data_IF_415014739684
#
_entry.id   IF_415014739684
#
_cell.length_a   1.000
_cell.length_b   1.000
_cell.length_c   1.000
_cell.angle_alpha   90.00
_cell.angle_beta   90.00
_cell.angle_gamma   90.00
#
_symmetry.space_group_name_H-M   'P 1'
#
loop_
_entity.id
_entity.type
_entity.pdbx_description
1 polymer ?
#
# COMPACT_ATOMS: atom_id res chain seq x y z
N UNK A 1 14.60 8.62 6.75
CA UNK A 1 13.30 9.02 7.49
C UNK A 1 12.44 8.99 6.48
N UNK A 2 11.46 8.26 7.42
CA UNK A 2 9.99 7.82 6.25
C UNK A 2 9.10 9.86 6.80
N UNK A 3 8.29 10.40 6.32
CA UNK A 3 7.62 11.07 6.38
C UNK A 3 6.11 11.21 5.77
N UNK A 4 5.03 11.32 6.22
CA UNK A 4 4.19 10.76 5.81
C UNK A 4 3.37 12.44 5.72
N UNK A 5 2.45 12.86 4.47
CA UNK A 5 1.92 14.22 4.04
C UNK A 5 0.33 13.89 3.51
N UNK A 6 -0.55 14.52 4.24
CA UNK A 6 -2.14 14.60 3.81
C UNK A 6 -2.55 14.70 2.45
N UNK A 7 -3.11 14.27 1.05
CA UNK A 7 -3.96 15.26 0.23
C UNK A 7 -4.57 16.08 0.83
N UNK A 8 -4.56 16.99 -0.55
CA UNK A 8 -5.63 17.73 -0.12
C UNK A 8 -7.11 17.47 -0.08
N UNK A 9 -8.30 18.18 0.15
CA UNK A 9 -9.39 17.58 0.57
C UNK A 9 -9.94 17.24 -0.69
N UNK A 10 -10.10 18.13 -2.03
CA UNK A 10 -10.69 17.64 -2.79
C UNK A 10 -9.97 16.06 -3.39
N UNK A 11 -8.39 15.50 -3.04
CA UNK A 11 -7.69 14.27 -3.63
C UNK A 11 -8.69 13.33 -2.28
N UNK A 12 -8.84 14.02 -1.61
CA UNK A 12 -8.42 13.18 0.08
C UNK A 12 -9.72 11.64 -0.05
N UNK A 13 -10.92 11.90 -0.60
CA UNK A 13 -11.58 10.27 -1.48
C UNK A 13 -11.03 9.45 -2.04
N UNK A 14 -9.31 9.73 -2.95
CA UNK A 14 -8.75 8.94 -3.63
C UNK A 14 -7.50 8.84 -3.09
N UNK A 15 -6.43 9.84 -2.29
CA UNK A 15 -5.52 9.65 -2.07
C UNK A 15 -5.51 9.32 -0.72
N UNK A 16 -4.53 7.95 -0.04
CA UNK A 16 -4.52 7.83 1.33
C UNK A 16 -3.48 9.08 1.82
N UNK A 17 -2.44 9.29 1.17
CA UNK A 17 -1.18 9.93 1.45
C UNK A 17 -0.20 10.18 0.29
N UNK A 18 0.44 11.14 0.75
CA UNK A 18 1.66 11.49 0.14
C UNK A 18 2.73 10.61 0.70
N UNK A 19 3.76 10.24 0.95
CA UNK A 19 5.06 9.40 1.55
C UNK A 19 6.24 9.81 0.90
N UNK A 20 7.36 10.49 1.58
CA UNK A 20 8.93 10.39 1.85
C UNK A 20 9.78 9.39 2.30
N UNK A 21 10.70 8.55 1.13
CA UNK A 21 11.31 8.04 2.33
C UNK A 21 12.74 8.71 1.57
N UNK A 22 13.68 9.49 2.66
CA UNK A 22 14.79 9.90 2.53
C UNK A 22 16.42 9.58 3.55
N UNK A 23 17.25 9.02 3.45
CA UNK A 23 17.84 8.88 4.30
C UNK A 23 19.67 8.10 3.73
N UNK A 24 20.40 7.42 4.24
CA UNK A 24 21.74 7.15 3.75
C UNK A 24 21.06 5.72 4.56
N UNK A 25 21.88 4.75 3.78
CA UNK A 25 21.73 3.46 3.53
C UNK A 25 22.74 2.52 3.62
N UNK A 26 22.90 1.22 3.98
CA UNK A 26 24.01 0.24 3.44
C UNK A 26 23.66 -0.01 2.41
N UNK A 27 24.92 -0.92 1.56
CA UNK A 27 24.28 -1.18 0.27
C UNK A 27 24.24 -3.21 0.20
N UNK A 28 23.24 -3.35 0.18
CA UNK A 28 22.29 -4.72 0.16
C UNK A 28 21.84 -4.88 1.35
N UNK A 29 21.81 -3.29 1.85
CA UNK A 29 20.11 -3.50 2.87
C UNK A 29 19.20 -4.11 2.26
N UNK A 30 18.10 -4.59 3.45
CA UNK A 30 16.97 -4.83 3.13
C UNK A 30 15.84 -4.45 3.87
N UNK A 31 15.10 -3.77 3.01
CA UNK A 31 13.63 -3.34 3.58
C UNK A 31 12.42 -4.28 3.61
N UNK A 32 11.67 -4.13 4.19
CA UNK A 32 10.36 -5.29 4.00
C UNK A 32 9.41 -4.15 3.75
N UNK A 33 8.56 -4.24 3.00
CA UNK A 33 7.52 -3.24 2.75
C UNK A 33 6.32 -4.48 2.60
N UNK A 34 5.37 -4.52 3.69
CA UNK A 34 4.02 -5.22 4.18
C UNK A 34 2.92 -4.23 3.55
N UNK A 35 1.80 -5.70 3.23
CA UNK A 35 0.52 -5.12 2.29
C UNK A 35 0.06 -4.63 3.03
N UNK A 36 -0.76 -3.50 2.36
CA UNK A 36 -1.62 -2.33 2.85
C UNK A 36 -2.80 -2.18 2.80
N UNK A 37 -3.35 -2.94 1.48
CA UNK A 37 -4.51 -2.80 0.52
C UNK A 37 -4.53 -2.13 -0.19
N UNK A 38 -3.62 -1.09 0.07
CA UNK A 38 -3.36 -0.02 -1.60
C UNK A 38 -2.49 -0.16 -2.17
N UNK A 39 -2.29 0.80 -3.13
CA UNK A 39 -1.18 0.85 -4.45
C UNK A 39 -0.67 1.86 -4.29
N UNK A 40 0.08 2.21 -4.85
CA UNK A 40 1.65 2.92 -4.83
C UNK A 40 1.69 3.59 -6.48
N UNK A 41 1.81 4.66 -6.98
CA UNK A 41 3.28 4.93 -7.78
C UNK A 41 3.97 5.83 -6.91
N UNK A 42 5.55 4.95 -7.45
CA UNK A 42 6.78 5.64 -6.78
C UNK A 42 7.63 6.27 -7.44
N UNK A 43 8.15 7.64 -7.03
CA UNK A 43 9.29 8.45 -7.83
C UNK A 43 10.00 8.30 -7.10
N UNK A 44 11.40 7.80 -7.76
CA UNK A 44 12.67 7.84 -7.56
C UNK A 44 13.02 8.75 -7.94
N UNK A 45 13.60 9.60 -6.64
CA UNK A 45 14.18 11.35 -6.85
C UNK A 45 15.93 11.27 -7.13
N UNK A 46 16.56 10.58 -6.32
CA UNK A 46 17.87 10.74 -6.70
C UNK A 46 18.58 10.00 -6.94
N UNK A 47 20.01 10.09 -7.64
CA UNK A 47 21.10 9.46 -8.32
C UNK A 47 22.09 9.17 -6.82
N UNK A 48 22.89 8.42 -6.68
CA UNK A 48 22.51 6.89 -7.61
C UNK A 48 21.86 5.70 -6.47
N UNK A 49 20.81 6.28 -5.74
CA UNK A 49 19.25 5.34 -5.62
C UNK A 49 18.74 4.62 -6.26
N UNK A 50 19.38 3.67 -6.55
CA UNK A 50 18.53 2.19 -7.60
C UNK A 50 18.44 0.93 -6.47
N UNK A 51 17.11 1.13 -6.10
CA UNK A 51 17.00 -0.03 -5.27
C UNK A 51 16.73 -1.13 -6.13
N UNK A 52 16.89 -2.26 -5.65
CA UNK A 52 15.82 -3.32 -6.10
C UNK A 52 14.91 -3.65 -5.76
N UNK A 53 13.60 -4.12 -6.38
CA UNK A 53 12.34 -4.10 -6.22
C UNK A 53 12.07 -5.49 -6.49
N UNK A 54 12.25 -6.79 -6.05
CA UNK A 54 12.24 -7.98 -7.22
C UNK A 54 12.95 -8.30 -7.63
N UNK A 55 12.69 -8.10 -9.08
CA UNK A 55 13.75 -8.17 -10.03
C UNK A 55 13.79 -6.92 -10.70
N UNK A 56 13.31 -5.83 -10.43
CA UNK A 56 13.19 -4.62 -10.77
C UNK A 56 14.18 -3.62 -10.42
N UNK A 57 15.28 -3.18 -11.36
CA UNK A 57 16.12 -1.67 -10.99
C UNK A 57 15.26 -0.42 -10.70
N UNK A 58 15.02 0.29 -9.83
CA UNK A 58 14.32 1.40 -10.34
C UNK A 58 15.25 2.42 -10.41
N UNK A 59 15.31 2.85 -11.60
CA UNK A 59 16.53 3.75 -11.99
C UNK A 59 15.77 5.48 -11.64
N UNK A 60 16.40 6.21 -11.23
CA UNK A 60 16.03 7.73 -10.48
C UNK A 60 15.05 8.16 -12.11
N UNK A 61 14.33 9.31 -11.42
CA UNK A 61 13.52 9.90 -12.19
C UNK A 61 12.50 8.94 -12.95
N UNK A 62 12.37 8.39 -12.52
CA UNK A 62 11.11 7.39 -13.16
C UNK A 62 9.97 7.51 -12.17
N UNK A 63 9.08 7.11 -12.72
CA UNK A 63 7.42 6.66 -11.59
C UNK A 63 7.44 5.02 -12.10
N UNK A 64 6.96 4.76 -10.71
CA UNK A 64 7.02 2.74 -11.16
C UNK A 64 5.99 2.66 -9.64
N UNK A 65 4.67 2.09 -10.66
CA UNK A 65 3.58 1.71 -9.84
C UNK A 65 3.78 -0.14 -9.38
N UNK A 66 3.23 -0.03 -8.43
CA UNK A 66 2.84 -0.78 -7.02
C UNK A 66 1.73 -1.25 -7.06
N UNK A 67 1.51 -2.56 -7.58
CA UNK A 67 0.49 -3.04 -7.53
C UNK A 67 -0.36 -3.86 -6.26
N UNK A 68 -1.46 -3.99 -6.22
CA UNK A 68 -2.01 -5.23 -4.84
C UNK A 68 -0.80 -5.97 -4.36
N UNK A 69 -0.97 -5.57 -2.80
CA UNK A 69 0.10 -6.52 -2.25
C UNK A 69 -0.47 -8.03 -1.59
N UNK A 70 -0.08 -9.32 -1.87
CA UNK A 70 -0.93 -10.11 -1.34
C UNK A 70 0.04 -10.74 0.42
N UNK A 71 1.36 -10.48 -0.11
CA UNK A 71 2.32 -10.50 0.91
C UNK A 71 3.43 -9.81 0.75
N UNK A 72 4.33 -9.90 1.87
CA UNK A 72 5.22 -8.38 1.78
C UNK A 72 6.30 -8.65 0.59
N UNK A 73 7.03 -7.59 0.14
CA UNK A 73 8.03 -7.19 -0.89
C UNK A 73 9.26 -7.10 -0.03
N UNK A 74 10.16 -7.00 -0.85
CA UNK A 74 11.34 -6.56 -0.67
C UNK A 74 12.13 -5.57 -1.28
N UNK A 75 12.67 -4.82 -0.98
CA UNK A 75 13.62 -3.57 -1.49
C UNK A 75 14.71 -3.68 -0.73
N UNK A 76 15.63 -3.91 -2.23
CA UNK A 76 17.36 -3.89 -1.72
C UNK A 76 17.71 -2.98 -1.80
N UNK A 77 18.38 -1.93 -1.66
CA UNK A 77 19.31 -0.82 -1.50
C UNK A 77 20.96 -1.21 -2.78
N UNK A 78 21.06 -0.55 -3.32
CA UNK A 78 22.05 -0.84 -4.44
C UNK A 78 22.82 1.12 -4.49
N UNK A 79 22.92 1.31 -3.60
CA UNK A 79 23.55 2.65 -3.29
C UNK A 79 23.24 3.41 -1.62
N UNK A 80 24.03 4.06 -1.76
CA UNK A 80 24.53 4.56 0.17
C UNK A 80 23.07 5.45 0.40
N UNK A 81 22.30 6.16 -0.20
CA UNK A 81 21.56 6.95 -0.34
C UNK A 81 19.91 6.32 -0.74
N UNK A 82 19.31 6.73 -0.20
CA UNK A 82 17.54 6.33 -0.62
C UNK A 82 16.70 7.76 -0.22
N UNK A 83 16.46 8.38 -1.80
CA UNK A 83 15.54 9.01 -2.09
C UNK A 83 14.43 9.15 -2.94
N UNK A 84 12.67 8.78 -2.18
CA UNK A 84 11.99 8.32 -2.91
C UNK A 84 10.69 9.27 -2.48
N UNK A 85 9.48 9.09 -3.24
CA UNK A 85 8.40 9.50 -2.40
C UNK A 85 7.00 8.96 -3.38
N UNK A 86 6.25 8.66 -2.74
CA UNK A 86 5.24 7.90 -2.72
C UNK A 86 4.02 8.61 -3.49
N UNK A 87 2.72 8.43 -4.70
CA UNK A 87 1.63 8.88 -4.68
C UNK A 87 0.52 7.34 -4.03
N UNK A 88 0.17 7.67 -2.60
CA UNK A 88 -0.30 6.36 -1.90
C UNK A 88 -2.24 6.36 -2.16
N UNK A 89 -2.37 5.07 -3.50
CA UNK A 89 -4.21 5.56 -3.18
C UNK A 89 -4.67 4.79 -2.41
N UNK A 90 -6.19 5.54 -2.15
CA UNK A 90 -6.95 4.24 -1.17
C UNK A 90 -7.54 3.00 -2.22
N UNK A 91 -8.06 1.76 -1.68
CA UNK A 91 -8.31 1.15 -1.54
C UNK A 91 -8.92 1.11 -2.80
N UNK A 92 -9.89 2.31 -3.29
CA UNK A 92 -10.98 2.34 -4.68
C UNK A 92 -10.33 3.24 -5.35
N UNK A 93 -9.58 4.35 -4.87
CA UNK A 93 -9.26 5.16 -5.42
C UNK A 93 -8.65 5.18 -6.95
N UNK A 94 -7.77 4.62 -6.90
CA UNK A 94 -6.71 4.51 -8.66
C UNK A 94 -8.05 4.30 -9.51
N UNK A 95 -9.01 3.21 -9.10
CA UNK A 95 -10.06 2.78 -10.32
C UNK A 95 -11.24 3.81 -10.47
N UNK A 96 -10.79 5.11 -9.58
CA UNK A 96 -11.68 6.26 -10.48
C UNK A 96 -10.76 6.91 -11.58
N UNK A 97 -9.38 7.27 -11.16
CA UNK A 97 -8.61 7.69 -12.24
C UNK A 97 -8.31 7.07 -13.86
N UNK A 98 -7.84 5.59 -13.19
CA UNK A 98 -7.62 4.58 -14.49
C UNK A 98 -8.66 3.53 -14.89
N UNK A 99 -8.87 2.87 -15.82
CA UNK A 99 -9.80 1.81 -16.20
C UNK A 99 -8.53 0.78 -16.55
N UNK A 100 -8.21 0.43 -15.07
CA UNK A 100 -7.20 -0.87 -15.40
C UNK A 100 -7.81 -2.24 -14.01
N UNK A 101 -7.96 -3.25 -14.70
CA UNK A 101 -8.30 -4.77 -13.73
C UNK A 101 -7.32 -4.68 -12.75
N UNK A 102 -7.33 -3.83 -11.94
CA UNK A 102 -6.25 -4.04 -10.76
C UNK A 102 -5.92 -5.26 -10.18
N UNK A 103 -6.83 -6.65 -10.51
CA UNK A 103 -6.20 -8.31 -9.89
C UNK A 103 -5.49 -8.45 -11.05
N UNK A 104 -5.12 -7.81 -12.02
CA UNK A 104 -4.11 -8.48 -12.89
C UNK A 104 -2.66 -7.38 -12.75
N UNK A 105 -2.95 -6.58 -12.08
CA UNK A 105 -1.16 -6.04 -11.57
C UNK A 105 -1.04 -6.92 -9.90
N UNK A 106 -1.92 -7.40 -9.53
CA UNK A 106 -1.19 -8.19 -8.04
C UNK A 106 0.09 -8.60 -7.86
N UNK A 107 0.53 -8.39 -6.95
CA UNK A 107 2.06 -8.47 -6.55
C UNK A 107 2.84 -8.30 -7.96
N UNK A 108 2.49 -7.54 -8.73
CA UNK A 108 3.54 -6.86 -9.90
C UNK A 108 4.02 -5.64 -9.59
N UNK A 109 5.26 -4.86 -10.18
CA UNK A 109 5.53 -3.75 -9.98
C UNK A 109 6.08 -3.62 -11.49
N UNK A 110 5.62 -1.99 -12.06
CA UNK A 110 5.97 -1.75 -13.53
C UNK A 110 6.86 -0.52 -12.93
N UNK A 111 7.56 -0.43 -14.41
CA UNK A 111 7.47 1.26 -15.36
C UNK A 111 6.08 1.92 -15.59
N UNK A 112 6.19 2.88 -14.64
CA UNK A 112 4.44 3.69 -14.95
C UNK A 112 4.33 4.28 -16.44
N UNK A 113 5.54 4.32 -17.04
CA UNK A 113 5.03 4.98 -18.36
C UNK A 113 5.00 3.48 -19.49
N UNK A 114 5.09 2.52 -19.06
CA UNK A 114 4.21 1.32 -19.92
C UNK A 114 3.13 1.53 -19.68
N UNK A 115 2.52 1.56 -18.51
CA UNK A 115 0.96 1.26 -18.18
C UNK A 115 0.15 2.79 -19.14
N UNK A 116 0.70 4.05 -19.26
CA UNK A 116 0.37 4.84 -20.01
C UNK A 116 -1.05 5.46 -18.99
N UNK A 117 -0.79 5.65 -18.19
CA UNK A 117 -2.17 5.93 -16.91
C UNK A 117 -1.99 6.82 -16.68
N UNK A 118 -1.16 7.67 -15.32
CA UNK A 118 -1.26 9.02 -14.49
C UNK A 118 0.16 9.45 -15.07
N UNK A 119 1.28 8.65 -15.05
CA UNK A 119 2.50 9.23 -14.23
C UNK A 119 3.44 8.70 -15.57
N UNK A 120 3.83 9.69 -16.32
CA UNK A 120 4.48 9.22 -17.76
C UNK A 120 6.57 9.94 -17.19
N UNK A 121 6.59 9.51 -18.52
CA UNK A 121 8.36 9.94 -18.05
C UNK A 121 8.24 11.41 -18.06
N UNK A 122 7.68 12.58 -19.02
CA UNK A 122 7.29 13.66 -19.02
C UNK A 122 7.03 14.36 -17.39
N UNK A 123 5.66 13.33 -17.55
CA UNK A 123 5.82 13.98 -15.94
C UNK A 123 6.56 13.80 -14.97
N UNK A 124 7.43 12.47 -14.92
CA UNK A 124 8.57 12.61 -14.33
C UNK A 124 9.60 13.74 -14.64
N UNK A 125 9.96 13.86 -15.44
CA UNK A 125 10.91 15.18 -16.27
C UNK A 125 10.58 16.56 -15.24
N UNK A 126 9.31 17.06 -15.12
CA UNK A 126 9.09 18.21 -14.71
C UNK A 126 9.04 17.85 -13.11
N UNK A 127 8.98 16.90 -12.11
CA UNK A 127 8.99 16.55 -10.86
C UNK A 127 10.62 16.75 -11.02
N UNK A 128 11.56 16.07 -11.67
CA UNK A 128 12.75 16.53 -11.72
C UNK A 128 14.01 17.91 -11.59
N UNK A 129 12.57 18.73 -11.66
CA UNK A 129 13.12 19.97 -12.03
C UNK A 129 12.87 20.91 -10.77
N UNK A 130 12.28 20.33 -10.06
CA UNK A 130 11.94 20.62 -8.30
C UNK A 130 12.25 20.14 -7.23
N UNK A 131 13.15 21.28 -6.13
CA UNK A 131 14.16 21.27 -5.23
C UNK A 131 13.12 20.45 -3.99
N UNK A 132 11.89 21.47 -3.83
CA UNK A 132 11.27 20.41 -2.74
C UNK A 132 10.14 19.73 -2.69
N UNK A 133 10.13 19.20 -1.77
CA UNK A 133 8.91 17.67 -2.11
C UNK A 133 7.23 18.51 -1.80
N UNK A 134 7.06 19.66 -1.27
CA UNK A 134 6.00 20.29 -1.03
C UNK A 134 6.03 20.84 -2.85
N UNK A 135 6.53 21.20 -3.31
CA UNK A 135 6.40 21.49 -5.09
C UNK A 135 6.11 20.27 -5.86
N UNK A 136 6.68 19.23 -5.38
CA UNK A 136 6.23 18.62 -6.12
C UNK A 136 5.04 17.61 -5.68
N UNK A 137 4.72 17.97 -4.54
CA UNK A 137 3.04 17.33 -4.34
C UNK A 137 2.12 18.23 -4.82
N UNK A 138 2.43 19.68 -4.71
CA UNK A 138 1.66 20.56 -5.52
C UNK A 138 1.51 20.48 -6.80
N UNK A 139 2.31 19.75 -7.70
CA UNK A 139 2.76 19.77 -9.23
C UNK A 139 1.24 18.29 -9.42
N UNK A 140 1.56 17.15 -8.33
CA UNK A 140 0.93 15.94 -8.46
C UNK A 140 -0.51 16.43 -7.96
N UNK A 141 -0.85 17.55 -7.35
CA UNK A 141 -2.05 17.34 -6.67
C UNK A 141 -2.96 18.51 -8.02
N UNK A 142 -2.04 19.56 -8.74
CA UNK A 142 -2.60 19.91 -9.91
C UNK A 142 -3.07 18.85 -11.05
N UNK A 143 -2.26 17.88 -11.12
CA UNK A 143 -1.98 17.35 -11.96
C UNK A 143 -3.25 16.27 -11.79
N UNK A 144 -3.07 15.82 -10.93
CA UNK A 144 -4.94 14.54 -10.63
C UNK A 144 -6.70 15.30 -10.37
N UNK A 145 -6.27 17.12 -9.81
CA UNK A 145 -7.67 17.69 -9.89
C UNK A 145 -7.83 17.66 -11.31
N UNK A 146 -7.04 18.17 -11.83
CA UNK A 146 -7.19 18.47 -13.30
C UNK A 146 -7.81 16.88 -14.16
N UNK A 147 -7.58 16.70 -13.77
CA UNK A 147 -8.70 15.18 -13.82
C UNK A 147 -10.01 14.61 -13.96
N UNK A 148 -10.06 15.89 -12.22
CA UNK A 148 -11.32 15.05 -11.51
C UNK A 148 -12.37 15.09 -12.76
N UNK A 149 -12.69 16.25 -13.16
CA UNK A 149 -14.24 16.51 -14.22
C UNK A 149 -14.22 15.10 -15.19
N UNK A 150 -13.23 14.35 -15.16
CA UNK A 150 -13.37 13.16 -15.88
C UNK A 150 -13.77 11.42 -15.40
N UNK A 151 -12.90 11.64 -14.18
CA UNK A 151 -13.10 10.61 -13.36
C UNK A 151 -14.37 9.68 -13.38
N UNK A 152 -14.10 8.24 -13.74
CA UNK A 152 -15.17 7.02 -13.77
C UNK A 152 -15.96 6.80 -11.89
N UNK A 153 -17.20 6.50 -12.30
CA UNK A 153 -17.61 6.82 -11.07
C UNK A 153 -17.72 5.35 -10.83
N UNK A 154 -16.54 5.09 -9.42
CA UNK A 154 -16.23 3.80 -8.67
C UNK A 154 -17.80 3.41 -8.13
N UNK A 155 -17.89 2.26 -8.18
CA UNK A 155 -18.89 1.17 -7.36
C UNK A 155 -19.49 1.69 -6.12
N UNK A 156 -20.57 2.75 -5.52
CA UNK A 156 -20.80 2.49 -4.22
C UNK A 156 -20.95 1.70 -3.27
N UNK A 157 -21.24 0.14 -3.64
CA UNK A 157 -21.36 -0.79 -2.85
C UNK A 157 -19.63 -1.18 -2.70
N UNK A 158 -18.81 -1.08 -3.38
CA UNK A 158 -17.44 -1.91 -3.58
C UNK A 158 -16.93 -0.43 -2.39
N UNK A 159 -17.17 0.15 -2.68
CA UNK A 159 -16.20 1.76 -1.98
C UNK A 159 -17.00 1.28 -0.14
N UNK A 160 -18.42 1.09 -0.60
CA UNK A 160 -18.93 0.71 1.08
C UNK A 160 -18.41 -0.65 1.66
N UNK A 161 -18.15 -1.22 0.86
CA UNK A 161 -17.48 -2.81 1.22
C UNK A 161 -16.32 -2.62 1.88
N UNK A 162 -15.21 -2.00 1.15
CA UNK A 162 -14.39 -1.61 2.01
C UNK A 162 -14.36 -1.29 2.87
N UNK A 163 -15.03 0.59 3.02
CA UNK A 163 -15.47 1.17 4.22
C UNK A 163 -15.28 0.11 5.90
N UNK A 164 -16.48 -1.09 5.31
CA UNK A 164 -17.08 -1.87 6.45
C UNK A 164 -15.82 -2.74 6.62
N UNK A 165 -14.83 -3.24 5.83
CA UNK A 165 -14.03 -4.29 5.98
C UNK A 165 -13.16 -3.68 7.17
N UNK A 166 -12.93 -2.27 6.77
CA UNK A 166 -11.81 -1.46 7.65
C UNK A 166 -12.32 -1.09 8.42
N UNK A 167 -13.43 -0.58 9.08
CA UNK A 167 -13.98 -0.46 9.85
C UNK A 167 -13.84 -1.90 11.06
N UNK A 168 -13.92 -3.20 10.65
CA UNK A 168 -14.18 -4.29 11.06
C UNK A 168 -12.76 -4.93 11.92
N UNK A 169 -11.69 -3.86 11.32
CA UNK A 169 -10.53 -4.40 11.41
C UNK A 169 -10.16 -6.42 10.60
N UNK A 170 -10.69 -6.21 9.63
CA UNK A 170 -11.21 -7.41 8.77
C UNK A 170 -11.64 -8.28 9.11
N UNK A 171 -12.34 -8.59 10.33
CA UNK A 171 -13.49 -9.26 11.18
C UNK A 171 -14.31 -9.29 11.28
N UNK A 172 -15.43 -8.68 10.06
CA UNK A 172 -16.87 -8.91 9.27
C UNK A 172 -16.78 -10.44 8.20
N UNK A 173 -17.29 -11.13 9.04
CA UNK A 173 -17.69 -12.43 7.86
C UNK A 173 -18.02 -12.06 6.40
N UNK A 174 -17.81 -12.28 5.41
CA UNK A 174 -17.79 -12.23 4.17
C UNK A 174 -19.40 -12.47 3.47
N UNK A 175 -20.33 -13.36 4.19
CA UNK A 175 -21.60 -13.31 3.99
C UNK A 175 -22.38 -12.48 4.44
N UNK A 176 -22.07 -11.47 5.70
CA UNK A 176 -22.38 -10.49 6.81
C UNK A 176 -22.44 -9.23 6.20
N UNK A 177 -21.25 -9.23 4.91
CA UNK A 177 -21.19 -8.13 3.88
C UNK A 177 -22.02 -7.96 3.00
N UNK A 178 -22.06 -9.61 2.69
CA UNK A 178 -22.44 -9.21 1.03
C UNK A 178 -23.95 -9.02 1.41
N UNK A 179 -24.64 -10.09 2.93
CA UNK A 179 -25.96 -9.65 2.86
C UNK A 179 -26.85 -7.85 3.05
N UNK A 180 -25.70 -7.14 3.90
CA UNK A 180 -25.65 -5.73 4.17
C UNK A 180 -25.79 -5.11 2.78
N UNK A 181 -24.76 -5.42 1.82
CA UNK A 181 -24.94 -4.71 0.98
C UNK A 181 -25.98 -5.04 -0.25
N UNK A 182 -26.88 -5.97 0.10
CA UNK A 182 -27.78 -6.80 -0.94
C UNK A 182 -27.46 -7.37 -2.25
N UNK A 183 -26.10 -7.43 -2.01
CA UNK A 183 -25.48 -7.94 -3.73
C UNK A 183 -24.99 -9.38 -3.04
N UNK A 184 -25.07 -10.43 -5.20
CA UNK A 184 -24.69 -11.34 -4.91
C UNK A 184 -23.24 -12.06 -4.70
N UNK A 185 -23.19 -12.78 -4.13
CA UNK A 185 -21.34 -13.16 -3.56
C UNK A 185 -20.27 -13.05 -4.97
N UNK A 186 -20.49 -13.86 -5.93
CA UNK A 186 -19.99 -14.40 -6.75
C UNK A 186 -19.80 -12.83 -7.88
N UNK A 187 -20.92 -12.26 -7.45
CA UNK A 187 -20.88 -11.10 -8.77
C UNK A 187 -20.11 -9.82 -7.87
N UNK A 188 -20.31 -9.51 -6.17
CA UNK A 188 -19.54 -8.92 -5.57
C UNK A 188 -18.21 -9.21 -5.24
N UNK A 189 -17.87 -10.50 -5.46
CA UNK A 189 -16.18 -11.16 -4.97
C UNK A 189 -15.24 -10.32 -6.45
N UNK A 190 -16.12 -10.57 -8.10
CA UNK A 190 -16.07 -9.89 -8.93
C UNK A 190 -15.28 -8.97 -8.53
N UNK A 191 -16.52 -7.98 -9.24
CA UNK A 191 -16.16 -6.41 -9.15
C UNK A 191 -15.34 -5.67 -7.90
N UNK A 192 -14.99 -6.28 -6.57
CA UNK A 192 -14.45 -6.05 -5.61
C UNK A 192 -12.76 -6.62 -6.38
N UNK A 193 -12.44 -7.56 -6.70
CA UNK A 193 -11.17 -8.18 -7.48
C UNK A 193 -10.61 -7.13 -8.32
N UNK A 194 -11.68 -6.45 -9.66
CA UNK A 194 -11.65 -6.06 -10.36
C UNK A 194 -10.74 -4.44 -9.88
N UNK A 195 -11.59 -3.86 -8.71
CA UNK A 195 -11.45 -2.43 -9.03
C UNK A 195 -10.00 -2.42 -7.52
N UNK A 196 -10.51 -3.30 -6.58
CA UNK A 196 -8.90 -3.38 -5.36
C UNK A 196 -7.97 -4.12 -6.01
N UNK A 197 -8.06 -4.84 -6.74
CA UNK A 197 -7.33 -6.04 -7.02
C UNK A 197 -7.22 -7.53 -6.42
N UNK A 198 -7.79 -6.94 -5.40
CA UNK A 198 -8.27 -8.16 -4.17
C UNK A 198 -9.36 -9.12 -4.04
N UNK A 199 -9.57 -10.11 -3.59
CA UNK A 199 -10.75 -11.22 -3.23
C UNK A 199 -11.19 -9.98 -1.89
N UNK A 200 -12.48 -10.16 -1.67
CA UNK A 200 -12.89 -9.71 -0.17
C UNK A 200 -12.32 -10.34 0.81
N UNK A 201 -12.21 -11.62 0.62
CA UNK A 201 -10.89 -12.29 2.26
C UNK A 201 -9.56 -11.79 1.52
N UNK A 202 -9.23 -11.85 1.00
CA UNK A 202 -7.58 -11.26 1.17
C UNK A 202 -7.41 -9.94 1.21
N UNK A 203 -8.21 -9.48 1.60
CA UNK A 203 -8.42 -7.67 1.78
C UNK A 203 -8.76 -7.38 2.87
N UNK A 204 -9.85 -8.18 3.51
CA UNK A 204 -9.90 -8.89 5.01
C UNK A 204 -8.58 -9.29 5.90
N UNK A 205 -8.18 -10.09 5.17
CA UNK A 205 -7.05 -10.47 5.71
C UNK A 205 -5.59 -9.61 6.13
N UNK A 206 -5.13 -9.33 4.85
CA UNK A 206 -4.46 -7.61 5.07
C UNK A 206 -5.07 -7.01 5.95
N UNK A 207 -6.35 -6.55 6.42
CA UNK A 207 -6.70 -5.43 7.22
C UNK A 207 -6.81 -5.90 8.41
N UNK A 208 -6.98 -7.44 8.27
CA UNK A 208 -6.74 -8.27 10.28
C UNK A 208 -5.13 -8.07 10.31
N UNK A 209 -4.29 -8.21 9.20
CA UNK A 209 -2.69 -8.26 9.48
C UNK A 209 -2.74 -6.87 9.85
N UNK A 210 -2.94 -5.77 9.30
CA UNK A 210 -2.35 -4.95 9.33
C UNK A 210 -3.07 -3.87 11.03
N UNK A 211 -4.08 -4.46 11.90
CA UNK A 211 -4.78 -4.22 12.68
C UNK A 211 -3.42 -5.38 14.05
N UNK A 212 -3.48 -6.07 13.60
CA UNK A 212 -2.61 -6.99 14.21
C UNK A 212 -1.14 -6.59 14.46
N UNK A 213 -0.25 -5.80 13.72
CA UNK A 213 1.11 -5.30 13.42
C UNK A 213 0.85 -4.02 14.70
N UNK A 214 -0.63 -3.33 14.14
CA UNK A 214 -0.83 -1.70 15.24
C UNK A 214 -0.70 -2.48 16.65
N UNK A 215 -1.92 -3.34 17.13
CA UNK A 215 -1.88 -4.00 17.88
C UNK A 215 -0.91 -4.50 18.85
N UNK A 216 0.69 -5.30 18.23
CA UNK A 216 2.28 -5.37 18.50
C UNK A 216 2.60 -4.81 18.50
N UNK A 217 2.72 -3.49 18.21
CA UNK A 217 3.65 -2.58 18.80
C UNK A 217 3.59 -1.54 19.72
N UNK A 218 2.03 -1.88 20.68
CA UNK A 218 1.46 -1.04 21.59
C UNK A 218 2.10 -1.93 22.62
N UNK A 219 2.06 -3.45 22.37
CA UNK A 219 2.08 -4.20 23.04
C UNK A 219 3.43 -4.35 24.32
N UNK A 220 3.33 -4.36 25.72
CA UNK A 220 4.20 -4.43 26.59
C UNK A 220 4.05 -5.83 26.93
N UNK A 221 4.89 -7.18 26.56
CA UNK A 221 4.67 -8.58 26.79
C UNK A 221 3.69 -9.07 27.48
N UNK A 222 2.76 -8.84 26.85
CA UNK A 222 1.30 -9.26 26.43
C UNK A 222 0.62 -10.81 26.13
N UNK A 223 0.02 -12.10 26.63
CA UNK A 223 -0.01 -12.88 26.28
C UNK A 223 -0.49 -12.78 25.02
N UNK A 224 0.31 -14.19 23.96
CA UNK A 224 0.12 -14.30 22.47
C UNK A 224 -0.90 -15.14 22.31
N UNK A 225 -1.74 -15.50 23.04
CA UNK A 225 -2.98 -16.42 22.61
C UNK A 225 -4.33 -15.36 23.14
N UNK A 226 -4.10 -14.18 23.79
CA UNK A 226 -5.20 -13.37 23.76
C UNK A 226 -5.30 -12.47 22.49
N UNK A 227 -3.85 -11.81 22.23
CA UNK A 227 -3.73 -11.28 21.03
C UNK A 227 -4.45 -12.00 20.08
N UNK A 228 -4.05 -13.14 19.53
CA UNK A 228 -4.42 -14.00 18.80
C UNK A 228 -6.07 -13.89 18.22
N UNK A 229 -6.41 -13.92 19.73
CA UNK A 229 -7.91 -13.89 19.53
C UNK A 229 -8.47 -12.56 19.36
N UNK A 230 -8.10 -11.76 20.24
CA UNK A 230 -8.32 -10.08 19.96
C UNK A 230 -8.17 -9.62 18.32
N UNK A 231 -7.43 -10.48 17.63
CA UNK A 231 -7.00 -10.05 16.05
C UNK A 231 -8.04 -10.92 15.30
N UNK A 232 -9.06 -11.51 15.91
CA UNK A 232 -9.73 -12.60 14.85
C UNK A 232 -9.05 -13.61 14.52
N UNK A 233 -8.51 -14.28 14.72
CA UNK A 233 -7.16 -15.49 14.33
C UNK A 233 -7.64 -16.51 15.51
N UNK A 234 -8.28 -17.81 14.54
CA UNK A 234 -8.75 -19.00 15.78
C UNK A 234 -7.82 -19.52 16.64
N UNK A 235 -6.67 -19.09 16.39
CA UNK A 235 -5.63 -19.83 17.89
C UNK A 235 -4.19 -19.36 17.39
N UNK A 236 -3.17 -18.86 18.45
CA UNK A 236 -1.81 -18.79 18.13
C UNK A 236 -1.43 -19.46 16.84
N UNK A 237 -1.42 -20.93 17.15
CA UNK A 237 -0.86 -21.11 16.09
C UNK A 237 -1.13 -20.76 13.97
N UNK A 238 -2.15 -20.64 14.13
CA UNK A 238 -3.03 -19.85 12.91
C UNK A 238 -2.32 -18.13 12.57
N UNK A 239 -2.43 -17.84 13.69
CA UNK A 239 -2.09 -16.13 13.99
C UNK A 239 -0.51 -16.10 13.37
N UNK A 240 0.53 -17.18 13.94
CA UNK A 240 1.93 -17.23 13.77
C UNK A 240 2.03 -17.62 12.20
N UNK A 241 1.12 -18.35 11.63
CA UNK A 241 1.55 -19.03 10.25
C UNK A 241 0.65 -17.49 9.50
N UNK A 242 -0.51 -17.11 9.39
CA UNK A 242 -0.93 -16.45 8.73
C UNK A 242 0.18 -14.75 8.89
N UNK A 243 0.47 -14.29 10.02
CA UNK A 243 1.74 -13.12 10.19
C UNK A 243 2.66 -13.47 9.39
N UNK A 244 3.50 -14.55 9.62
CA UNK A 244 4.83 -15.07 8.81
C UNK A 244 4.61 -15.25 7.35
N UNK A 245 3.13 -15.69 6.71
CA UNK A 245 3.40 -15.04 5.34
C UNK A 245 3.03 -13.84 5.02
N UNK A 246 2.32 -12.74 5.77
CA UNK A 246 2.22 -11.77 5.04
C UNK A 246 3.60 -10.58 5.42
N UNK A 247 4.40 -11.13 6.52
CA UNK A 247 5.70 -10.20 7.12
C UNK A 247 6.93 -10.70 6.81
N UNK A 248 7.14 -12.10 6.36
CA UNK A 248 8.01 -13.06 6.00
C UNK A 248 8.64 -13.14 7.21
N UNK A 249 8.35 -12.84 8.72
CA UNK A 249 8.69 -12.57 10.25
C UNK A 249 7.65 -13.21 10.83
N UNK A 250 7.70 -13.51 12.29
CA UNK A 250 7.21 -14.59 13.10
C UNK A 250 6.96 -13.11 13.49
N UNK A 251 5.63 -13.20 14.68
CA UNK A 251 5.36 -11.93 15.50
C UNK A 251 6.24 -11.68 16.57
N UNK A 252 6.50 -12.75 16.78
CA UNK A 252 8.14 -12.35 18.11
C UNK A 252 9.11 -11.40 17.32
N UNK A 253 9.89 -12.09 16.03
CA UNK A 253 10.85 -11.41 15.56
C UNK A 253 10.62 -9.98 15.44
N UNK A 254 9.27 -9.44 14.75
CA UNK A 254 8.88 -8.46 14.25
C UNK A 254 8.62 -7.54 15.75
N UNK A 255 8.49 -8.04 16.68
CA UNK A 255 8.54 -7.32 17.97
C UNK A 255 10.05 -6.56 18.60
N UNK A 256 10.86 -7.19 17.96
CA UNK A 256 12.47 -7.05 18.33
C UNK A 256 13.11 -5.77 17.32
N UNK A 257 12.50 -5.87 16.04
CA UNK A 257 13.32 -5.00 15.10
C UNK A 257 12.84 -3.57 15.74
N UNK A 258 14.10 -2.75 15.13
CA UNK A 258 13.68 -1.21 15.27
C UNK A 258 12.60 -0.82 14.28
N UNK A 259 12.04 -0.76 14.76
CA UNK A 259 10.67 0.13 14.05
C UNK A 259 10.78 1.49 13.76
N UNK A 260 11.33 2.25 12.48
CA UNK A 260 10.99 3.68 12.35
C UNK A 260 10.01 4.32 13.41
N UNK A 261 9.98 4.98 13.97
CA UNK A 261 8.76 5.40 14.68
C UNK A 261 7.66 5.72 13.79
N UNK A 262 7.93 6.78 12.24
CA UNK A 262 7.29 7.37 11.59
C UNK A 262 6.50 6.32 10.19
N UNK A 263 7.20 5.11 10.19
CA UNK A 263 6.72 4.15 9.10
C UNK A 263 5.96 2.49 9.70
N UNK A 264 5.06 2.83 9.75
CA UNK A 264 4.02 1.57 10.30
C UNK A 264 4.25 0.61 9.32
N UNK A 265 4.66 0.36 8.13
CA UNK A 265 4.50 -0.57 6.83
C UNK A 265 5.99 -1.17 6.04
N UNK A 266 7.07 -0.26 6.75
CA UNK A 266 8.38 -1.18 6.48
C UNK A 266 8.90 -1.02 7.77
N UNK A 267 10.08 -2.43 7.72
CA UNK A 267 11.07 -2.38 8.42
C UNK A 267 12.59 -2.91 8.05
N UNK A 268 13.42 -2.73 8.63
CA UNK A 268 14.70 -3.49 8.38
C UNK A 268 15.21 -4.77 8.92
N UNK A 269 15.78 -5.61 7.81
CA UNK A 269 16.58 -6.75 8.26
C UNK A 269 17.92 -6.54 9.14
#
# INVERSE_FOLDING_TARGET
MYQEYPPCQLLAPYIDKYWEFKGETEYDMRYKILPDGCTDFIFSIEEPSQPLNGEMLMQPYRFYFVGPMRVYSELVTRSIRLHMMGVRFSPCGLAAFARMPLGEFTDTRVNASELNVLFDDHFAEMLCEKESLQERIHIIDRHLIARLPGLQPVDPQIIRATDLIVQANGMLPIQQLTDKLYIGQRHFERKFKHITGYTPKEFSRITKFRYATRVLRQMKGEDMQQLAIDCGYYDPSHFIKEFRKLSGSPPSAFMALPIPEDDPLTYIE
#
